data_IF_492776464224
#
_entry.id   IF_492776464224
#
_cell.length_a   1.000
_cell.length_b   1.000
_cell.length_c   1.000
_cell.angle_alpha   90.00
_cell.angle_beta   90.00
_cell.angle_gamma   90.00
#
_symmetry.space_group_name_H-M   'P 1'
#
loop_
_entity.id
_entity.type
_entity.pdbx_description
1 polymer ?
#
# COMPACT_ATOMS: atom_id res chain seq x y z
N UNK A 1 -1.67 11.94 -26.34
CA UNK A 1 -2.13 12.69 -24.56
C UNK A 1 -1.42 11.79 -23.16
N UNK A 2 -0.74 12.86 -22.89
CA UNK A 2 -0.11 12.31 -21.24
C UNK A 2 -1.24 12.10 -20.20
N UNK A 3 -0.94 11.20 -19.73
CA UNK A 3 -1.54 11.17 -18.77
C UNK A 3 -2.30 12.02 -17.71
N UNK A 4 -3.46 12.22 -17.28
CA UNK A 4 -3.58 12.96 -15.90
C UNK A 4 -2.53 13.51 -14.63
N UNK A 5 -2.07 14.29 -14.39
CA UNK A 5 -1.04 14.72 -13.73
C UNK A 5 -1.21 13.52 -12.61
N UNK A 6 -2.34 13.32 -11.82
CA UNK A 6 -2.86 12.38 -10.62
C UNK A 6 -2.79 11.21 -10.94
N UNK A 7 -2.95 10.48 -12.16
CA UNK A 7 -2.64 9.55 -12.43
C UNK A 7 -1.09 8.71 -12.46
N UNK A 8 -0.42 9.82 -13.15
CA UNK A 8 1.42 9.64 -13.42
C UNK A 8 1.82 9.73 -12.05
N UNK A 9 1.23 10.27 -11.19
CA UNK A 9 1.92 10.18 -9.64
C UNK A 9 1.15 9.25 -8.89
N UNK A 10 0.23 8.49 -9.03
CA UNK A 10 0.01 7.09 -8.21
C UNK A 10 0.40 6.27 -9.40
N UNK A 11 0.79 6.36 -10.73
CA UNK A 11 1.80 5.44 -11.17
C UNK A 11 3.34 5.34 -10.26
N UNK A 12 3.64 6.35 -10.35
CA UNK A 12 5.11 6.93 -9.32
C UNK A 12 5.12 5.99 -8.56
N UNK A 13 3.98 6.37 -7.76
CA UNK A 13 3.75 5.65 -6.04
C UNK A 13 3.83 4.32 -5.93
N UNK A 14 3.10 3.76 -6.60
CA UNK A 14 2.63 2.11 -7.34
C UNK A 14 3.85 1.40 -8.04
N UNK A 15 4.94 2.30 -8.47
CA UNK A 15 6.26 1.83 -8.82
C UNK A 15 7.19 1.56 -7.45
N UNK A 16 7.13 3.18 -6.61
CA UNK A 16 7.79 3.02 -5.43
C UNK A 16 7.32 1.60 -4.44
N UNK A 17 6.45 1.68 -4.53
CA UNK A 17 5.97 0.38 -3.67
C UNK A 17 5.79 -1.05 -4.41
N UNK A 18 6.06 -1.35 -5.42
CA UNK A 18 6.57 -2.74 -5.90
C UNK A 18 7.31 -3.54 -5.64
N UNK A 19 9.23 -2.92 -5.32
CA UNK A 19 9.55 -3.69 -4.12
C UNK A 19 9.43 -3.94 -3.18
N UNK A 20 8.44 -3.34 -2.32
CA UNK A 20 7.55 -3.32 -0.93
C UNK A 20 6.68 -4.57 -1.03
N UNK A 21 5.85 -4.62 -2.65
CA UNK A 21 5.23 -6.11 -2.88
C UNK A 21 5.67 -7.32 -2.94
N UNK A 22 7.06 -7.11 -3.42
CA UNK A 22 7.69 -8.09 -3.78
C UNK A 22 8.30 -9.13 -2.53
N UNK A 23 8.75 -8.11 -1.75
CA UNK A 23 9.33 -8.46 -0.58
C UNK A 23 8.03 -9.43 0.30
N UNK A 24 7.17 -8.77 0.55
CA UNK A 24 5.85 -9.77 1.32
C UNK A 24 5.28 -10.97 0.39
N UNK A 25 5.40 -10.91 -1.17
CA UNK A 25 5.15 -12.34 -1.84
C UNK A 25 6.11 -13.11 -1.27
N UNK A 26 7.55 -12.87 -0.77
CA UNK A 26 8.46 -13.69 -0.90
C UNK A 26 8.59 -14.03 0.71
N UNK A 27 7.51 -13.51 1.42
CA UNK A 27 7.59 -13.83 2.53
C UNK A 27 6.26 -14.40 2.82
N UNK A 28 5.55 -15.02 1.67
CA UNK A 28 4.30 -15.77 1.26
C UNK A 28 3.29 -15.28 1.69
N UNK A 29 2.90 -13.46 1.66
CA UNK A 29 1.70 -12.91 1.69
C UNK A 29 0.97 -12.89 0.21
N UNK A 30 -0.11 -12.95 -0.49
CA UNK A 30 -0.72 -12.83 -0.68
C UNK A 30 -1.27 -11.02 -1.36
N UNK A 31 -0.46 -10.71 -2.25
CA UNK A 31 -0.44 -9.56 -2.46
C UNK A 31 -1.36 -8.78 -3.50
N UNK A 32 -2.01 -7.70 -3.20
CA UNK A 32 -3.06 -6.83 -3.78
C UNK A 32 -1.76 -6.10 -4.20
N UNK A 33 -1.85 -4.78 -5.57
CA UNK A 33 -1.11 -3.40 -5.88
C UNK A 33 -1.96 -3.17 -7.02
N UNK A 34 -2.63 -2.18 -6.42
CA UNK A 34 -3.37 -1.54 -7.84
C UNK A 34 -3.29 -0.15 -7.78
N UNK A 35 -3.63 0.25 -8.86
CA UNK A 35 -3.50 2.08 -8.94
C UNK A 35 -5.70 1.88 -9.34
N UNK A 36 -6.02 2.85 -8.19
CA UNK A 36 -7.68 2.98 -8.61
C UNK A 36 -8.03 4.19 -9.24
N UNK A 37 -8.37 4.48 -10.46
CA UNK A 37 -8.32 5.60 -11.32
C UNK A 37 -9.66 6.36 -10.77
N UNK A 38 -9.69 7.95 -10.53
CA UNK A 38 -11.14 8.64 -10.95
C UNK A 38 -10.88 9.59 -11.44
N UNK A 39 -12.17 10.74 -11.47
CA UNK A 39 -11.82 11.80 -11.89
C UNK A 39 -11.61 13.16 -11.41
N UNK A 40 -11.45 12.87 -10.57
CA UNK A 40 -10.67 14.19 -9.47
C UNK A 40 -9.63 13.44 -8.27
N UNK A 41 -9.52 12.34 -8.63
CA UNK A 41 -8.10 11.64 -7.64
C UNK A 41 -7.75 10.08 -8.89
N UNK A 42 -6.82 9.73 -8.24
CA UNK A 42 -6.43 8.74 -8.22
C UNK A 42 -5.67 7.71 -7.23
N UNK A 43 -5.98 6.51 -6.88
CA UNK A 43 -5.62 5.89 -5.23
C UNK A 43 -4.93 4.99 -6.01
N UNK A 44 -3.66 4.81 -4.67
CA UNK A 44 -2.84 3.47 -4.86
C UNK A 44 -2.89 2.50 -3.44
N UNK A 45 -3.56 1.36 -3.85
CA UNK A 45 -3.97 0.26 -3.18
C UNK A 45 -3.03 -0.60 -2.86
N UNK A 46 -2.41 -0.51 -1.64
CA UNK A 46 -1.61 -2.04 -1.91
C UNK A 46 -2.43 -2.96 -0.52
N UNK A 47 -2.02 -3.99 -0.16
CA UNK A 47 -3.03 -4.98 0.56
C UNK A 47 -2.01 -6.39 0.17
N UNK A 48 -1.54 -7.29 1.47
CA UNK A 48 -1.09 -8.38 1.72
C UNK A 48 -1.76 -8.98 2.95
N UNK A 49 -2.26 -10.06 2.63
CA UNK A 49 -2.82 -11.23 3.17
C UNK A 49 -2.20 -12.22 3.65
N UNK A 50 -1.57 -12.55 4.64
CA UNK A 50 -0.93 -13.48 4.91
C UNK A 50 -1.86 -14.47 6.43
N UNK A 51 -1.26 -15.90 6.57
CA UNK A 51 -1.44 -17.06 7.78
C UNK A 51 -0.71 -16.41 8.30
N UNK A 52 -0.69 -15.75 9.77
CA UNK A 52 0.12 -15.44 11.12
C UNK A 52 -0.83 -15.05 12.35
N UNK A 53 -0.20 -15.21 13.50
CA UNK A 53 -0.19 -14.03 14.50
C UNK A 53 -0.31 -12.55 14.02
N UNK A 54 -1.46 -11.74 15.10
CA UNK A 54 -1.85 -10.62 15.01
C UNK A 54 -0.37 -9.95 15.35
N UNK A 55 0.97 -10.63 16.51
CA UNK A 55 1.94 -10.07 16.85
C UNK A 55 3.00 -10.10 14.97
N UNK A 56 2.88 -11.39 14.27
CA UNK A 56 3.65 -11.09 13.15
C UNK A 56 2.86 -10.27 12.35
N UNK A 57 2.06 -9.73 12.16
CA UNK A 57 1.26 -8.73 11.56
C UNK A 57 1.43 -7.22 11.95
N UNK A 58 2.12 -6.62 13.44
CA UNK A 58 2.03 -6.00 13.52
C UNK A 58 3.99 -5.48 13.59
N UNK A 59 4.65 -6.71 13.60
CA UNK A 59 6.35 -6.96 13.07
C UNK A 59 6.37 -6.83 11.46
N UNK A 60 5.59 -6.92 11.12
CA UNK A 60 5.87 -6.70 9.22
C UNK A 60 5.01 -5.05 8.87
N UNK A 61 4.26 -4.64 9.83
CA UNK A 61 3.60 -3.38 9.49
C UNK A 61 4.57 -2.27 9.68
N UNK A 62 5.71 -2.71 10.75
CA UNK A 62 6.81 -2.16 11.71
C UNK A 62 7.89 -1.74 9.90
N UNK A 63 8.07 -3.32 9.98
CA UNK A 63 9.36 -3.02 8.91
C UNK A 63 9.34 -2.95 7.86
N UNK A 64 7.75 -2.66 7.12
CA UNK A 64 7.18 -1.93 5.82
C UNK A 64 7.36 -0.48 6.05
N UNK A 65 6.66 -0.45 7.06
CA UNK A 65 7.18 1.44 7.64
C UNK A 65 8.54 1.78 7.32
N UNK A 66 9.19 0.88 7.73
CA UNK A 66 10.94 1.87 8.02
C UNK A 66 11.45 1.36 6.92
N UNK A 67 11.20 0.10 5.60
CA UNK A 67 11.40 0.22 4.55
C UNK A 67 11.01 1.45 3.50
N UNK A 68 9.55 2.30 3.87
CA UNK A 68 9.28 2.79 3.01
C UNK A 68 10.00 4.38 3.45
N UNK A 69 9.79 4.29 4.64
CA UNK A 69 10.39 5.62 5.37
C UNK A 69 11.59 5.69 4.86
N UNK A 70 12.84 4.36 4.59
CA UNK A 70 14.30 4.58 3.86
C UNK A 70 13.97 4.90 2.65
N UNK A 71 12.76 5.15 1.88
CA UNK A 71 12.45 5.41 0.29
C UNK A 71 11.73 6.60 0.22
N UNK A 72 11.79 7.48 1.29
CA UNK A 72 11.33 8.79 1.49
C UNK A 72 9.59 8.50 1.51
N UNK A 73 9.17 7.47 1.43
CA UNK A 73 7.81 7.04 1.16
C UNK A 73 6.84 7.44 2.44
N UNK A 74 5.83 8.01 2.52
CA UNK A 74 5.38 8.12 3.89
C UNK A 74 4.11 7.33 4.29
N UNK A 75 3.92 5.83 4.72
CA UNK A 75 3.46 5.27 4.82
C UNK A 75 1.95 5.93 6.03
N UNK A 76 1.96 6.52 6.74
CA UNK A 76 1.04 7.10 7.56
C UNK A 76 -0.22 6.84 7.44
N UNK A 77 -0.97 5.55 7.78
CA UNK A 77 -2.06 5.16 7.31
C UNK A 77 -2.32 3.67 6.91
N UNK A 78 -1.08 2.87 7.63
CA UNK A 78 -0.93 1.40 7.27
C UNK A 78 -2.20 1.09 8.28
N UNK A 79 -3.46 0.41 7.84
CA UNK A 79 -4.49 0.01 8.59
C UNK A 79 -3.94 -1.76 8.41
N UNK A 80 -4.15 -2.67 9.90
CA UNK A 80 -4.73 -3.62 9.91
C UNK A 80 -6.04 -3.80 10.01
N UNK A 81 -6.26 -4.70 9.08
CA UNK A 81 -7.62 -5.03 9.06
C UNK A 81 -8.28 -6.36 9.32
N UNK A 82 -9.40 -6.95 9.87
CA UNK A 82 -9.16 -8.25 9.98
C UNK A 82 -10.68 -8.79 9.60
N UNK A 83 -11.76 -7.81 9.07
CA UNK A 83 -12.62 -7.93 8.33
C UNK A 83 -12.67 -8.50 7.48
N UNK A 84 -13.38 -10.11 7.34
CA UNK A 84 -13.87 -10.73 6.36
C UNK A 84 -12.48 -12.03 6.09
N UNK A 85 -11.65 -12.10 6.93
CA UNK A 85 -10.39 -13.15 7.10
C UNK A 85 -10.50 -14.46 7.85
N UNK A 86 -10.42 -15.72 7.17
CA UNK A 86 -10.25 -16.28 8.60
C UNK A 86 -9.35 -16.48 9.55
N UNK A 87 -9.77 -16.51 10.86
CA UNK A 87 -9.40 -16.72 12.33
C UNK A 87 -7.69 -16.72 12.00
N UNK A 88 -7.26 -17.37 11.39
CA UNK A 88 -5.41 -17.65 11.10
C UNK A 88 -4.69 -16.82 10.08
N UNK A 89 -5.86 -15.49 9.63
CA UNK A 89 -5.54 -14.82 8.61
C UNK A 89 -5.43 -13.54 8.84
N UNK A 90 -4.35 -12.63 8.02
CA UNK A 90 -4.23 -11.03 8.88
C UNK A 90 -3.77 -10.62 7.49
N UNK A 91 -4.34 -9.00 7.26
CA UNK A 91 -4.32 -8.34 5.87
C UNK A 91 -3.37 -6.97 6.64
N UNK A 92 -2.21 -6.81 6.24
CA UNK A 92 -2.01 -5.56 5.78
C UNK A 92 -2.27 -4.60 5.32
N UNK A 93 -3.02 -3.25 5.06
CA UNK A 93 -3.55 -2.67 3.91
C UNK A 93 -2.48 -1.38 3.91
N UNK A 94 -2.24 -0.28 2.57
CA UNK A 94 -1.82 0.78 2.36
C UNK A 94 -2.81 1.32 1.08
N UNK A 95 -2.87 2.73 1.48
CA UNK A 95 -3.58 3.75 0.15
C UNK A 95 -3.08 4.86 0.78
N UNK A 96 -2.65 5.23 -0.79
CA UNK A 96 -2.18 6.69 -0.96
C UNK A 96 -3.11 7.36 -1.85
N UNK A 97 -3.37 8.40 -1.53
CA UNK A 97 -4.37 9.59 -2.45
C UNK A 97 -3.46 10.12 -3.28
N UNK A 98 -3.66 10.45 -4.50
CA UNK A 98 -3.07 11.30 -5.39
C UNK A 98 -4.40 12.19 -6.31
N UNK A 99 -4.75 13.27 -5.07
CA UNK A 99 -5.80 13.99 -6.15
C UNK A 99 -5.53 15.08 -6.82
N UNK A 100 -5.83 15.54 -7.51
CA UNK A 100 -6.25 16.00 -9.39
C UNK A 100 -5.10 17.42 -8.86
N UNK A 101 -5.24 17.98 -7.44
CA UNK A 101 -4.36 19.31 -7.45
C UNK A 101 -2.76 18.83 -6.16
N UNK A 102 -2.05 20.21 -6.06
CA UNK A 102 -1.30 20.18 -4.70
C UNK A 102 -2.27 20.38 -3.43
N UNK A 103 -2.42 19.73 -3.07
CA UNK A 103 -2.80 20.09 -1.22
C UNK A 103 -2.65 21.31 -0.41
N UNK A 104 -3.40 22.14 -1.00
CA UNK A 104 -3.34 23.26 -0.30
C UNK A 104 -2.66 22.71 1.14
N UNK A 105 -1.43 23.10 1.67
CA UNK A 105 -0.42 22.78 3.25
C UNK A 105 -1.88 24.23 3.68
#
# INVERSE_FOLDING_TARGET
MSPPDHLARAQAVRSDLAPVAEALEQCGAAVILETIPDRALAAVLMSATFTGSPALAHKLVRRIGDAAYAQGIDLRGIVCDHDDLRPDQQRIGFMCLCPTGKLAA
#
